data_IF_136287258312
#
_entry.id   IF_136287258312
#
_cell.length_a   1.000
_cell.length_b   1.000
_cell.length_c   1.000
_cell.angle_alpha   90.00
_cell.angle_beta   90.00
_cell.angle_gamma   90.00
#
_symmetry.space_group_name_H-M   'P 1'
#
loop_
_entity.id
_entity.type
_entity.pdbx_description
1 polymer ?
#
# COMPACT_ATOMS: atom_id res chain seq x y z
N UNK A 1 5.55 13.80 -14.52
CA UNK A 1 4.81 13.02 -15.52
C UNK A 1 3.68 12.91 -15.39
N UNK A 2 2.22 13.40 -15.85
CA UNK A 2 1.11 12.66 -15.63
C UNK A 2 1.11 10.87 -16.65
N UNK A 3 1.24 10.12 -15.64
CA UNK A 3 0.58 8.95 -16.66
C UNK A 3 -1.16 9.24 -16.95
N UNK A 4 -1.17 9.52 -17.90
CA UNK A 4 -2.73 9.99 -18.29
C UNK A 4 -3.49 8.77 -17.70
N UNK A 5 -4.51 9.87 -17.09
CA UNK A 5 -5.94 9.30 -16.37
C UNK A 5 -6.30 8.89 -17.13
N UNK A 6 -6.14 8.71 -18.49
CA UNK A 6 -7.49 8.72 -19.70
C UNK A 6 -7.44 7.44 -19.57
N UNK A 7 -9.36 6.84 -19.53
CA UNK A 7 -9.49 5.63 -19.99
C UNK A 7 -8.97 4.30 -20.40
N UNK A 8 -8.29 3.04 -20.48
CA UNK A 8 -7.64 2.35 -21.00
C UNK A 8 -9.07 1.61 -21.44
N UNK A 9 -9.29 0.99 -22.48
CA UNK A 9 -10.10 -0.04 -22.74
C UNK A 9 -9.59 -1.16 -22.64
N UNK A 10 -10.43 -2.02 -22.34
CA UNK A 10 -10.49 -3.04 -21.86
C UNK A 10 -11.15 -4.97 -22.23
N UNK A 11 -11.21 -5.41 -22.75
CA UNK A 11 -11.91 -7.11 -23.55
C UNK A 11 -12.10 -7.83 -22.47
N UNK A 12 -12.82 -7.73 -21.76
CA UNK A 12 -13.05 -8.79 -20.87
C UNK A 12 -13.68 -10.20 -21.42
N UNK A 13 -13.66 -11.16 -21.25
CA UNK A 13 -14.50 -12.38 -21.72
C UNK A 13 -14.86 -13.03 -20.28
N UNK A 14 -15.86 -12.83 -20.01
CA UNK A 14 -16.73 -13.53 -18.61
C UNK A 14 -17.67 -14.76 -18.77
N UNK A 15 -17.90 -15.85 -18.58
CA UNK A 15 -19.12 -16.66 -18.34
C UNK A 15 -20.26 -16.12 -17.97
N UNK A 16 -20.95 -16.32 -18.73
CA UNK A 16 -22.48 -15.19 -18.76
C UNK A 16 -23.23 -15.33 -17.32
N UNK A 17 -23.02 -16.37 -16.59
CA UNK A 17 -23.74 -16.60 -15.39
C UNK A 17 -22.58 -14.98 -14.26
N UNK A 18 -21.75 -15.16 -14.88
CA UNK A 18 -21.00 -13.95 -13.82
C UNK A 18 -21.27 -12.74 -14.33
N UNK A 19 -21.61 -12.11 -15.27
CA UNK A 19 -22.13 -10.95 -16.24
C UNK A 19 -23.68 -10.92 -15.59
N UNK A 20 -24.23 -11.83 -15.07
CA UNK A 20 -25.61 -11.53 -15.00
C UNK A 20 -25.73 -11.43 -13.42
N UNK A 21 -25.09 -11.91 -12.71
CA UNK A 21 -25.16 -12.00 -11.40
C UNK A 21 -24.27 -10.37 -10.98
N UNK A 22 -23.57 -10.08 -11.58
CA UNK A 22 -22.94 -8.50 -11.65
C UNK A 22 -24.01 -7.71 -11.94
N UNK A 23 -24.81 -7.91 -12.49
CA UNK A 23 -25.67 -6.83 -13.43
C UNK A 23 -26.60 -6.92 -12.09
N UNK A 24 -27.43 -8.25 -11.64
CA UNK A 24 -28.35 -7.94 -10.16
C UNK A 24 -27.43 -7.64 -9.15
N UNK A 25 -26.34 -7.12 -8.85
CA UNK A 25 -25.71 -6.83 -7.77
C UNK A 25 -25.86 -5.28 -7.91
N UNK A 26 -25.57 -4.67 -9.72
CA UNK A 26 -25.26 -3.57 -9.93
C UNK A 26 -26.47 -2.94 -9.48
N UNK A 27 -27.81 -3.44 -10.44
CA UNK A 27 -29.18 -3.02 -10.15
C UNK A 27 -29.77 -2.88 -8.24
N UNK A 28 -29.17 -3.54 -7.37
CA UNK A 28 -29.27 -3.43 -6.07
C UNK A 28 -28.52 -2.35 -5.74
N UNK A 29 -27.46 -2.25 -6.23
CA UNK A 29 -26.55 -0.65 -5.87
C UNK A 29 -26.78 -0.16 -5.99
N UNK A 30 -27.98 0.38 -7.08
CA UNK A 30 -28.03 1.79 -8.33
C UNK A 30 -26.45 1.86 -8.75
N UNK A 31 -25.82 0.69 -8.96
CA UNK A 31 -24.26 1.30 -9.63
C UNK A 31 -24.10 1.05 -11.16
N UNK A 32 -23.42 1.57 -11.61
CA UNK A 32 -23.09 1.11 -13.37
C UNK A 32 -22.17 0.04 -12.87
N UNK A 33 -22.38 -1.19 -14.10
CA UNK A 33 -21.24 -1.82 -13.70
C UNK A 33 -20.31 -1.79 -13.82
N UNK A 34 -19.73 -0.19 -14.59
CA UNK A 34 -18.32 -0.40 -15.07
C UNK A 34 -17.58 0.13 -13.37
N UNK A 35 -18.47 1.13 -12.50
CA UNK A 35 -17.70 1.04 -11.64
C UNK A 35 -18.00 -0.08 -10.64
N UNK A 36 -18.60 -0.60 -10.02
CA UNK A 36 -18.48 -1.74 -9.40
C UNK A 36 -17.22 -2.17 -9.64
N UNK A 37 -17.08 -2.84 -11.43
CA UNK A 37 -15.67 -3.56 -11.43
C UNK A 37 -14.71 -2.45 -11.30
N UNK A 38 -14.90 -1.39 -11.04
CA UNK A 38 -13.34 -0.43 -11.10
C UNK A 38 -12.97 -0.65 -9.47
N UNK A 39 -14.61 -0.73 -9.08
CA UNK A 39 -14.22 -0.81 -7.08
C UNK A 39 -13.53 -2.12 -6.80
N UNK A 40 -14.07 -2.97 -7.22
CA UNK A 40 -13.32 -4.71 -7.05
C UNK A 40 -12.20 -5.03 -7.31
N UNK A 41 -12.18 -4.20 -8.72
CA UNK A 41 -10.56 -4.43 -9.08
C UNK A 41 -9.75 -3.38 -8.46
N UNK A 42 -9.70 -2.22 -7.69
CA UNK A 42 -9.38 -1.18 -6.48
C UNK A 42 -9.42 -1.87 -5.36
N UNK A 43 -9.85 -2.43 -4.74
CA UNK A 43 -10.09 -3.18 -3.41
C UNK A 43 -9.45 -4.94 -3.96
N UNK A 44 -9.74 -5.40 -4.55
CA UNK A 44 -8.63 -7.04 -5.33
C UNK A 44 -7.44 -6.20 -4.94
N UNK A 45 -6.70 -5.19 -6.22
CA UNK A 45 -5.37 -4.79 -6.07
C UNK A 45 -4.72 -4.22 -4.16
N UNK A 46 -5.67 -3.67 -3.54
CA UNK A 46 -5.02 -3.04 -2.38
C UNK A 46 -4.99 -4.58 -1.66
N UNK A 47 -6.01 -5.54 -1.38
CA UNK A 47 -5.69 -6.44 -0.39
C UNK A 47 -4.76 -7.25 -0.69
N UNK A 48 -4.86 -7.61 -2.09
CA UNK A 48 -3.65 -8.32 -2.65
C UNK A 48 -1.97 -7.81 -2.51
N UNK A 49 -1.81 -6.45 -2.42
CA UNK A 49 -0.90 -5.99 -2.27
C UNK A 49 -0.44 -5.94 -0.49
N UNK A 50 -1.21 -5.87 0.66
CA UNK A 50 -1.75 -5.85 1.66
C UNK A 50 -1.09 -7.85 2.11
N UNK A 51 -1.50 -8.39 1.01
CA UNK A 51 -1.38 -10.18 1.66
C UNK A 51 -0.13 -10.49 1.94
N UNK A 52 0.36 -10.89 3.28
CA UNK A 52 1.73 -11.44 3.02
C UNK A 52 1.97 -12.57 2.57
N UNK A 53 1.63 -13.32 1.81
CA UNK A 53 1.89 -14.52 0.69
C UNK A 53 2.71 -13.30 -0.41
N UNK A 54 2.29 -12.19 -0.93
CA UNK A 54 2.42 -11.54 -1.98
C UNK A 54 3.27 -10.73 -1.93
N UNK A 55 3.42 -10.04 -0.60
CA UNK A 55 4.38 -9.30 0.12
C UNK A 55 5.84 -10.06 0.09
N UNK A 56 5.70 -11.25 0.74
CA UNK A 56 7.04 -12.33 0.67
C UNK A 56 7.24 -12.89 -0.84
N UNK A 57 6.55 -12.92 -1.60
CA UNK A 57 7.15 -13.44 -3.26
C UNK A 57 7.73 -11.99 -3.56
N UNK A 58 7.14 -10.88 -3.80
CA UNK A 58 7.29 -10.02 -4.21
C UNK A 58 8.81 -9.43 -3.30
N UNK A 59 9.20 -9.77 -2.43
CA UNK A 59 11.17 -9.81 -1.12
C UNK A 59 11.47 -10.36 -2.01
N UNK A 60 11.14 -11.60 -2.20
CA UNK A 60 11.54 -12.85 -2.08
C UNK A 60 12.15 -12.43 -3.45
N UNK A 61 11.90 -12.06 -4.57
CA UNK A 61 12.18 -11.80 -5.89
C UNK A 61 12.83 -10.25 -6.15
N UNK A 62 12.65 -8.99 -5.95
CA UNK A 62 13.42 -8.12 -5.10
C UNK A 62 14.92 -8.19 -4.64
N UNK A 63 14.58 -8.99 -3.40
CA UNK A 63 16.17 -9.20 -3.26
C UNK A 63 16.79 -10.06 -4.06
N UNK A 64 16.68 -11.01 -5.06
CA UNK A 64 17.03 -11.55 -5.61
C UNK A 64 17.36 -10.83 -6.83
N UNK A 65 17.29 -9.40 -7.45
CA UNK A 65 17.80 -8.83 -8.40
C UNK A 65 16.65 -9.12 -9.42
N UNK A 66 15.41 -9.97 -9.24
CA UNK A 66 14.65 -10.06 -10.68
C UNK A 66 13.64 -9.29 -10.76
N UNK A 67 13.65 -8.35 -9.91
CA UNK A 67 12.53 -7.70 -9.73
C UNK A 67 13.03 -5.56 -9.84
N UNK A 68 12.63 -4.25 -10.56
CA UNK A 68 13.24 -3.53 -10.15
C UNK A 68 12.17 -2.86 -8.99
N UNK A 69 12.66 -1.51 -8.77
CA UNK A 69 12.16 -1.19 -7.17
C UNK A 69 10.99 -0.59 -8.05
N UNK A 70 10.60 0.08 -8.90
CA UNK A 70 9.60 0.99 -9.76
C UNK A 70 8.36 -0.38 -9.51
N UNK A 71 8.96 -1.55 -10.21
CA UNK A 71 7.94 -3.10 -10.14
C UNK A 71 7.26 -3.23 -8.64
N UNK A 72 7.95 -3.03 -7.77
CA UNK A 72 8.11 -3.56 -6.79
C UNK A 72 6.88 -2.45 -5.99
N UNK A 73 7.03 -0.73 -6.60
CA UNK A 73 6.38 0.06 -5.89
C UNK A 73 4.92 -0.13 -6.34
N UNK A 74 4.57 -0.83 -7.69
CA UNK A 74 3.63 -0.69 -8.26
C UNK A 74 2.75 -1.99 -7.77
N UNK A 75 3.40 -3.15 -7.22
CA UNK A 75 2.92 -4.21 -6.72
C UNK A 75 2.66 -4.13 -4.94
N UNK A 76 3.00 -3.46 -4.52
CA UNK A 76 3.11 -3.70 -2.78
C UNK A 76 2.79 -2.05 -2.14
N UNK A 77 2.82 -0.86 -3.42
CA UNK A 77 2.84 0.17 -3.31
C UNK A 77 3.92 0.65 -2.65
N UNK A 78 3.77 2.09 -2.29
CA UNK A 78 5.43 3.05 -2.26
C UNK A 78 6.06 2.74 -0.79
N UNK A 79 5.20 2.49 0.28
CA UNK A 79 5.68 2.33 1.68
C UNK A 79 6.29 1.16 1.95
N UNK A 80 5.66 -0.03 1.60
CA UNK A 80 5.95 -1.38 1.75
C UNK A 80 7.09 -1.65 0.63
N UNK A 81 7.57 -0.73 -0.48
CA UNK A 81 8.57 -0.95 -1.65
C UNK A 81 9.94 0.03 -0.59
N UNK A 82 9.95 1.07 -0.07
CA UNK A 82 10.84 1.59 0.34
C UNK A 82 11.04 0.81 1.88
N UNK A 83 10.54 -0.12 2.37
CA UNK A 83 10.38 -0.87 3.42
C UNK A 83 11.95 -2.08 2.76
N UNK A 84 10.80 -2.76 1.90
CA UNK A 84 11.82 -3.64 1.00
C UNK A 84 13.13 -2.73 0.76
N UNK A 85 13.57 -1.99 0.10
CA UNK A 85 14.59 -1.17 -0.10
C UNK A 85 15.64 -1.37 1.35
N UNK A 86 14.77 -0.73 2.12
CA UNK A 86 15.60 -0.22 3.32
C UNK A 86 16.16 -1.65 3.66
N UNK A 87 15.61 -2.59 3.70
CA UNK A 87 15.72 -4.13 4.56
C UNK A 87 17.06 -4.52 3.82
N UNK A 88 16.73 -4.45 2.26
CA UNK A 88 18.19 -5.20 1.04
C UNK A 88 19.12 -3.87 1.47
N UNK A 89 19.34 -2.92 1.81
CA UNK A 89 20.28 -2.15 2.11
C UNK A 89 21.25 -2.42 3.24
N UNK A 90 20.25 -2.79 4.21
CA UNK A 90 20.91 -3.39 5.68
C UNK A 90 21.56 -4.52 5.35
N UNK A 91 20.71 -5.34 4.62
CA UNK A 91 21.54 -6.94 4.52
C UNK A 91 22.63 -6.90 3.72
N UNK A 92 22.48 -5.95 2.84
CA UNK A 92 24.04 -5.61 2.06
C UNK A 92 24.85 -5.18 2.73
N UNK A 93 24.68 -4.37 3.58
CA UNK A 93 25.77 -3.22 4.94
C UNK A 93 25.98 -2.02 3.68
N UNK A 94 24.58 -1.59 3.19
CA UNK A 94 25.03 -0.09 2.37
C UNK A 94 23.99 0.62 3.37
N UNK A 95 25.01 1.69 3.38
CA UNK A 95 24.21 3.48 4.07
C UNK A 95 22.82 3.52 3.51
N UNK A 96 22.01 3.60 4.69
CA UNK A 96 20.45 3.42 4.72
C UNK A 96 20.52 5.50 4.23
N UNK A 97 19.75 5.34 2.99
CA UNK A 97 19.42 6.82 2.34
C UNK A 97 18.19 7.00 2.86
N UNK A 98 18.41 7.48 4.13
CA UNK A 98 17.17 8.05 5.07
C UNK A 98 17.43 9.85 5.10
N UNK A 99 16.39 10.67 4.85
CA UNK A 99 16.04 11.93 4.96
C UNK A 99 17.12 11.83 6.71
N UNK A 100 18.10 12.43 6.69
CA UNK A 100 18.28 13.12 8.35
C UNK A 100 17.05 13.72 8.80
N UNK A 101 16.91 13.49 9.79
CA UNK A 101 15.71 13.55 10.91
C UNK A 101 16.20 14.61 10.96
N UNK A 102 15.28 15.62 11.11
CA UNK A 102 15.46 17.56 11.85
C UNK A 102 15.83 16.97 13.31
N UNK A 103 16.90 17.81 13.96
CA UNK A 103 16.89 17.98 14.97
C UNK A 103 16.26 18.53 15.83
N UNK A 104 15.09 18.33 15.88
CA UNK A 104 14.14 19.02 16.87
C UNK A 104 13.75 17.93 17.69
N UNK A 105 14.32 19.12 18.72
CA UNK A 105 13.84 18.58 20.37
C UNK A 105 12.91 18.72 20.97
N UNK A 106 11.81 17.21 20.23
CA UNK A 106 10.73 17.50 20.99
C UNK A 106 10.46 17.41 22.45
N UNK A 107 11.43 17.26 23.52
CA UNK A 107 11.56 17.38 24.76
C UNK A 107 12.30 18.80 24.97
N UNK A 108 12.06 19.87 24.40
CA UNK A 108 12.70 21.03 24.54
C UNK A 108 11.76 22.28 25.08
N UNK A 109 10.49 21.79 25.52
CA UNK A 109 9.73 22.20 25.95
C UNK A 109 9.43 22.07 27.70
N UNK A 110 8.97 22.98 28.12
CA UNK A 110 8.74 23.16 29.54
C UNK A 110 8.10 21.99 30.36
N UNK A 111 8.97 20.71 30.43
CA UNK A 111 8.16 19.71 31.16
C UNK A 111 7.47 19.49 32.44
N UNK A 112 6.08 19.93 32.47
CA UNK A 112 5.02 19.99 33.27
C UNK A 112 5.16 18.85 34.11
N UNK A 113 5.98 19.04 35.27
CA UNK A 113 6.06 17.57 36.32
C UNK A 113 4.66 17.69 36.45
N UNK A 114 3.82 16.45 35.89
CA UNK A 114 2.63 16.38 37.14
C UNK A 114 2.53 16.48 38.43
N UNK A 115 2.48 16.64 39.15
CA UNK A 115 2.11 17.24 40.88
C UNK A 115 1.21 16.08 41.06
N UNK A 116 1.64 14.91 41.69
CA UNK A 116 0.71 14.44 41.82
C UNK A 116 0.75 14.44 43.48
N UNK A 117 0.28 15.38 44.10
CA UNK A 117 -0.50 15.31 45.37
C UNK A 117 -1.38 14.62 45.50
N UNK A 118 -0.75 13.27 45.93
CA UNK A 118 -1.45 12.50 46.27
C UNK A 118 -2.05 13.13 48.18
N UNK A 119 -2.93 13.17 48.40
CA UNK A 119 -3.51 13.52 49.78
C UNK A 119 -3.42 12.32 50.58
N UNK A 120 -2.30 12.43 51.18
CA UNK A 120 -2.38 11.34 52.57
C UNK A 120 -2.10 12.18 53.71
N UNK A 121 -3.23 12.88 54.36
CA UNK A 121 -3.82 12.46 56.04
C UNK A 121 -5.04 13.04 56.27
#
# INVERSE_FOLDING_TARGET
MGASDEPRRIHFQSPEYLVERLDAIADLFDKDRTDLLLEAIRDDIEETAHSESVQELVATKYYDDQLDFETVKQLVGAETAQRLRLLKADLEGEPLDLAASEDIDIYGGDATTADTSDADE
#
